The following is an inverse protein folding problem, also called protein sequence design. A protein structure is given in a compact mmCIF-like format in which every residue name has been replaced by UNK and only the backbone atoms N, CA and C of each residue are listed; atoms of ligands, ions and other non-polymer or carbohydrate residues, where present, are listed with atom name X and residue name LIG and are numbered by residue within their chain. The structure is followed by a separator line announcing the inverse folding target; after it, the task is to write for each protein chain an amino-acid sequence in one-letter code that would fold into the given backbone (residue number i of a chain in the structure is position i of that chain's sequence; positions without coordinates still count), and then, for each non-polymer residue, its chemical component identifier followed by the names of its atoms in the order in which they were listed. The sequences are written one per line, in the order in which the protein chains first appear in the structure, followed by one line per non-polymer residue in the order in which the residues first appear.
data_IF_536865972417
#
_entry.id   IF_536865972417
#
_cell.length_a   1.000
_cell.length_b   1.000
_cell.length_c   1.000
_cell.angle_alpha   90.00
_cell.angle_beta   90.00
_cell.angle_gamma   90.00
#
_symmetry.space_group_name_H-M   'P 1'
#
loop_
_entity.id
_entity.type
_entity.pdbx_description
1 polymer ?
#
# COMPACT_ATOMS: atom_id res chain seq x y z
N UNK A 1 16.51 -10.24 0.02
CA UNK A 1 16.66 -8.73 0.09
C UNK A 1 16.37 -8.38 1.57
N UNK A 2 16.53 -7.11 1.83
CA UNK A 2 15.93 -6.23 3.36
C UNK A 2 14.71 -6.14 3.02
N UNK A 3 14.21 -5.76 4.23
CA UNK A 3 12.88 -5.47 4.38
C UNK A 3 12.55 -3.84 4.21
N UNK A 4 11.84 -2.75 3.44
CA UNK A 4 12.00 -1.85 3.76
C UNK A 4 11.26 -0.80 4.05
N UNK A 5 9.96 -1.81 4.98
CA UNK A 5 8.85 -0.76 5.90
C UNK A 5 9.05 -1.66 7.22
N UNK A 6 9.29 -0.43 8.16
CA UNK A 6 9.08 -0.48 9.57
C UNK A 6 7.78 -0.25 10.48
N UNK A 7 7.03 -1.04 10.41
CA UNK A 7 5.75 -0.75 11.60
C UNK A 7 5.77 -0.65 12.87
N UNK A 8 5.86 0.65 13.15
CA UNK A 8 5.66 0.99 14.78
C UNK A 8 4.05 1.18 14.80
N UNK A 9 3.37 0.20 15.56
CA UNK A 9 1.86 0.24 15.79
C UNK A 9 1.54 0.19 17.24
N UNK A 10 0.60 1.27 17.35
CA UNK A 10 0.17 1.60 18.42
C UNK A 10 -0.76 0.96 18.61
N UNK A 11 -0.56 -0.28 19.49
CA UNK A 11 -1.63 -1.47 19.98
C UNK A 11 -2.52 -1.10 21.51
N UNK A 12 -3.39 -1.70 21.68
CA UNK A 12 -3.96 -1.58 22.82
C UNK A 12 -3.05 -1.94 24.16
N UNK A 13 -2.11 -2.50 24.42
CA UNK A 13 -1.19 -2.95 24.84
C UNK A 13 -0.29 -1.83 25.26
N UNK A 14 -0.14 -0.75 24.15
CA UNK A 14 0.82 0.07 24.13
C UNK A 14 0.02 1.81 24.70
N UNK A 15 -0.85 1.53 24.37
CA UNK A 15 -1.99 2.49 25.00
C UNK A 15 -2.39 2.18 27.00
N UNK A 16 -2.30 1.41 26.96
CA UNK A 16 -2.18 0.81 28.37
C UNK A 16 -0.62 1.04 29.34
N UNK A 17 -0.13 0.46 28.89
CA UNK A 17 1.28 1.27 29.36
C UNK A 17 1.63 2.42 29.25
N UNK A 18 1.13 2.95 28.30
CA UNK A 18 1.46 4.59 28.40
C UNK A 18 0.69 5.40 29.29
N UNK A 19 -0.08 4.94 30.02
CA UNK A 19 -1.52 5.11 30.57
C UNK A 19 -2.67 6.16 29.77
N UNK A 20 -2.33 5.90 28.51
CA UNK A 20 -3.50 6.06 27.75
C UNK A 20 -5.03 5.82 27.30
N UNK A 21 -6.20 6.73 28.01
CA UNK A 21 -6.88 5.65 28.04
C UNK A 21 -8.01 5.52 26.74
N UNK A 22 -8.69 4.37 27.05
CA UNK A 22 -9.51 4.27 25.33
C UNK A 22 -9.89 5.74 24.70
N UNK A 23 -10.66 6.31 25.32
CA UNK A 23 -10.88 7.65 24.72
C UNK A 23 -10.49 8.40 24.74
N UNK A 24 -8.97 8.55 24.56
CA UNK A 24 -8.02 9.79 24.24
C UNK A 24 -7.16 9.64 23.14
N UNK A 25 -8.00 8.64 22.31
CA UNK A 25 -7.40 8.27 20.94
C UNK A 25 -7.55 8.93 19.54
N UNK A 26 -8.94 9.61 19.87
CA UNK A 26 -8.95 10.66 18.87
C UNK A 26 -9.50 11.98 19.17
N UNK A 27 -8.24 12.58 19.12
CA UNK A 27 -7.01 12.87 19.08
C UNK A 27 -5.96 11.91 19.85
N UNK A 28 -5.21 11.32 19.04
CA UNK A 28 -3.94 10.19 20.02
C UNK A 28 -3.10 11.49 20.84
N UNK A 29 -2.56 11.18 21.78
CA UNK A 29 -1.98 11.71 22.50
C UNK A 29 -0.56 12.63 21.72
N UNK A 30 -0.36 13.82 21.88
CA UNK A 30 1.13 14.32 21.25
C UNK A 30 1.95 13.93 21.80
N UNK A 31 1.92 14.32 22.76
CA UNK A 31 2.87 13.79 23.81
C UNK A 31 3.39 12.45 23.29
N UNK A 32 2.94 11.09 23.24
CA UNK A 32 3.29 9.80 22.94
C UNK A 32 3.79 9.89 21.64
N UNK A 33 3.14 10.53 21.06
CA UNK A 33 3.91 10.49 19.42
C UNK A 33 5.08 10.98 19.66
N UNK A 34 5.50 12.65 20.38
CA UNK A 34 6.84 12.98 20.56
C UNK A 34 8.08 12.09 21.10
N UNK A 35 7.38 11.29 22.15
CA UNK A 35 8.65 10.53 22.41
C UNK A 35 9.17 9.59 21.61
N UNK A 36 7.79 8.91 20.74
CA UNK A 36 8.33 8.24 19.24
C UNK A 36 9.22 8.61 18.41
N UNK A 37 8.94 9.84 18.01
CA UNK A 37 9.63 11.12 17.28
C UNK A 37 11.12 10.95 17.60
N UNK A 38 11.02 11.06 18.91
CA UNK A 38 12.33 11.64 19.69
C UNK A 38 13.60 10.20 19.99
N UNK A 39 12.81 9.32 19.73
CA UNK A 39 13.53 7.97 19.71
C UNK A 39 14.02 7.44 18.34
N UNK A 40 13.06 7.90 17.64
CA UNK A 40 13.66 7.83 15.80
C UNK A 40 14.99 9.12 15.55
N UNK A 41 15.02 10.19 16.03
CA UNK A 41 15.77 11.03 15.96
C UNK A 41 17.12 10.66 16.08
N UNK A 42 16.97 9.47 17.20
CA UNK A 42 18.24 9.01 17.93
C UNK A 42 18.32 7.80 16.98
N UNK A 43 18.09 7.67 16.09
CA UNK A 43 18.14 5.73 15.50
C UNK A 43 18.56 6.25 13.88
N UNK A 44 19.02 7.30 13.11
CA UNK A 44 19.10 7.64 11.79
C UNK A 44 17.93 7.21 10.43
N UNK A 45 16.85 7.38 11.46
CA UNK A 45 15.28 7.39 10.43
C UNK A 45 15.56 8.06 9.40
N UNK A 46 15.58 7.74 8.33
CA UNK A 46 15.44 8.70 7.24
C UNK A 46 14.12 9.61 6.81
N UNK A 47 13.24 8.53 6.92
CA UNK A 47 11.80 8.59 5.91
C UNK A 47 11.11 8.28 7.50
N UNK A 48 10.11 9.21 7.52
CA UNK A 48 9.02 8.42 8.53
C UNK A 48 8.00 9.03 8.26
N UNK A 49 6.89 7.71 7.86
CA UNK A 49 5.31 8.52 7.83
C UNK A 49 4.57 8.36 9.35
N UNK A 50 3.65 9.32 9.62
CA UNK A 50 2.11 9.40 10.56
C UNK A 50 1.29 9.21 9.87
N UNK A 51 1.11 8.00 10.64
CA UNK A 51 -0.55 7.74 10.02
C UNK A 51 -1.76 7.76 11.21
N UNK A 52 -1.86 8.99 10.98
CA UNK A 52 -2.45 9.96 12.10
C UNK A 52 -3.20 10.82 11.83
N UNK A 53 -4.72 11.50 12.40
CA UNK A 53 -4.89 12.84 11.56
C UNK A 53 -4.59 13.67 12.63
N UNK A 54 -3.54 14.63 12.52
CA UNK A 54 -2.88 15.59 13.42
C UNK A 54 -3.92 16.86 12.89
N UNK A 55 -5.35 17.13 12.79
CA UNK A 55 -6.26 18.19 12.53
C UNK A 55 -6.51 18.99 14.05
N UNK A 56 -6.67 18.62 14.84
CA UNK A 56 -6.82 19.32 15.78
C UNK A 56 -6.18 19.88 16.75
N UNK A 57 -6.65 20.40 17.47
CA UNK A 57 -5.62 21.23 18.42
C UNK A 57 -5.20 20.26 20.04
N UNK A 58 -4.04 20.18 20.53
CA UNK A 58 -3.86 19.72 21.74
C UNK A 58 -3.08 20.86 22.79
N UNK A 59 -2.75 20.78 23.42
CA UNK A 59 -1.78 21.68 24.44
C UNK A 59 -0.35 21.41 24.05
N UNK A 60 -0.14 20.04 23.40
CA UNK A 60 0.83 19.20 23.17
C UNK A 60 1.57 19.69 22.15
N UNK A 61 0.55 20.17 21.40
CA UNK A 61 1.06 20.54 19.86
C UNK A 61 2.92 20.85 19.37
N UNK A 62 3.23 22.13 20.78
CA UNK A 62 4.74 22.44 20.73
C UNK A 62 5.58 21.39 20.70
N UNK A 63 5.31 20.78 21.77
CA UNK A 63 6.16 19.25 22.00
C UNK A 63 6.61 18.23 20.64
N UNK A 64 5.46 18.09 20.01
CA UNK A 64 5.76 17.48 19.21
C UNK A 64 6.23 17.97 17.77
N UNK A 65 6.13 19.04 17.58
CA UNK A 65 6.59 19.96 16.61
C UNK A 65 8.00 20.70 16.99
N UNK A 66 8.32 19.86 17.86
CA UNK A 66 10.14 20.38 18.72
C UNK A 66 10.43 19.43 18.72
N UNK A 67 9.83 17.88 18.62
CA UNK A 67 10.38 17.00 18.54
C UNK A 67 10.53 16.65 16.46
N UNK A 68 9.75 17.21 15.82
CA UNK A 68 10.11 16.82 14.68
C UNK A 68 11.10 17.94 13.97
N UNK A 69 11.31 19.14 14.58
CA UNK A 69 12.26 20.02 14.52
C UNK A 69 13.71 19.26 14.94
N UNK A 70 13.97 18.64 15.73
CA UNK A 70 14.98 18.43 16.19
C UNK A 70 15.38 16.95 15.63
N UNK A 71 14.41 16.25 14.88
CA UNK A 71 14.57 15.32 14.38
C UNK A 71 14.87 15.67 12.79
N UNK A 72 14.55 17.03 12.20
CA UNK A 72 15.06 17.36 10.94
C UNK A 72 16.49 17.82 11.13
N UNK A 73 16.92 18.50 12.26
CA UNK A 73 18.43 18.86 12.47
C UNK A 73 19.38 18.14 12.34
N UNK A 74 18.98 17.11 12.89
CA UNK A 74 20.03 16.02 13.43
C UNK A 74 20.21 15.20 12.41
N UNK A 75 19.33 14.99 11.72
CA UNK A 75 19.60 13.59 11.04
C UNK A 75 18.34 13.77 9.68
N UNK A 76 17.94 15.32 9.22
CA UNK A 76 17.68 15.58 8.06
C UNK A 76 16.26 14.68 7.68
N UNK A 77 15.61 14.39 9.08
CA UNK A 77 14.36 13.07 9.01
C UNK A 77 13.35 13.73 8.14
N UNK A 78 12.73 12.88 6.84
CA UNK A 78 11.70 13.18 5.89
C UNK A 78 10.64 12.66 6.47
N UNK A 79 9.77 13.62 7.16
CA UNK A 79 8.23 13.64 7.79
C UNK A 79 6.97 13.38 6.49
N UNK A 80 6.29 12.63 6.75
CA UNK A 80 5.17 12.23 5.58
C UNK A 80 3.95 11.82 6.29
N UNK A 81 3.02 13.06 6.15
CA UNK A 81 1.72 13.06 6.89
C UNK A 81 0.62 12.60 6.17
N UNK A 82 -0.54 11.51 6.86
CA UNK A 82 -1.38 11.30 6.07
C UNK A 82 -2.62 12.87 6.17
N UNK A 83 -3.18 12.61 5.11
CA UNK A 83 -4.16 13.66 4.78
C UNK A 83 -5.53 13.13 4.70
N UNK A 84 -6.77 13.09 4.68
CA UNK A 84 -8.31 12.47 4.26
C UNK A 84 -8.55 13.97 3.66
N UNK A 85 -9.47 13.39 2.64
CA UNK A 85 -10.60 14.15 1.88
C UNK A 85 -11.58 13.93 2.42
N UNK A 86 -12.03 15.10 3.03
CA UNK A 86 -13.49 14.97 3.61
C UNK A 86 -14.48 15.48 2.68
N UNK A 87 -14.01 16.47 1.74
CA UNK A 87 -15.51 16.72 1.00
C UNK A 87 -14.74 17.61 -0.54
N UNK A 88 -15.18 17.22 -1.62
CA UNK A 88 -14.41 17.28 -2.69
C UNK A 88 -13.32 18.46 -2.58
N UNK A 89 -13.84 19.60 -1.68
CA UNK A 89 -12.55 20.82 -1.87
C UNK A 89 -11.97 20.97 -0.65
N UNK A 90 -12.42 20.10 0.98
CA UNK A 90 -12.38 20.23 1.80
C UNK A 90 -10.83 18.88 2.37
N UNK A 91 -9.13 19.09 2.50
CA UNK A 91 -8.96 17.99 3.08
C UNK A 91 -8.23 18.57 4.17
N UNK A 92 -8.56 17.43 5.03
CA UNK A 92 -8.06 17.18 6.58
C UNK A 92 -6.64 17.21 6.30
N UNK A 93 -5.33 18.02 6.99
CA UNK A 93 -4.37 18.25 7.02
C UNK A 93 -3.67 18.05 8.34
N UNK A 94 -2.42 17.93 8.92
CA UNK A 94 -1.62 17.90 9.81
C UNK A 94 -1.89 19.43 9.74
N UNK A 95 -1.96 19.84 10.74
CA UNK A 95 -2.24 21.55 11.10
C UNK A 95 -0.52 22.16 10.89
N UNK A 96 -0.48 23.36 11.30
CA UNK A 96 0.95 24.44 11.11
C UNK A 96 1.66 23.96 12.32
N UNK A 97 0.83 24.21 13.22
CA UNK A 97 1.89 24.17 14.50
C UNK A 97 2.20 23.09 14.99
N UNK A 98 1.96 21.78 14.21
CA UNK A 98 2.89 20.58 14.26
C UNK A 98 3.49 20.41 13.08
N UNK A 99 3.32 21.08 12.05
CA UNK A 99 4.23 20.70 10.89
C UNK A 99 4.09 21.95 9.80
N UNK A 100 5.15 22.35 9.89
CA UNK A 100 5.48 23.33 8.65
C UNK A 100 5.26 23.00 7.35
N UNK A 101 4.71 23.86 6.19
CA UNK A 101 4.59 23.54 4.69
C UNK A 101 6.26 23.57 3.95
N UNK A 102 7.05 24.09 5.01
CA UNK A 102 8.44 24.23 4.65
C UNK A 102 9.48 22.85 4.79
N UNK A 103 8.89 22.24 4.79
CA UNK A 103 9.78 20.80 5.78
C UNK A 103 8.75 19.27 5.62
N UNK A 104 7.38 19.78 5.68
CA UNK A 104 6.24 18.65 5.90
C UNK A 104 6.13 17.76 4.50
N UNK A 105 5.96 16.88 3.85
CA UNK A 105 5.63 16.11 3.47
C UNK A 105 4.18 15.77 3.42
N UNK A 106 3.00 15.45 2.82
CA UNK A 106 1.66 14.51 2.77
C UNK A 106 1.34 13.85 1.99
N UNK A 107 0.90 12.90 2.01
CA UNK A 107 -0.16 12.32 0.85
C UNK A 107 -1.77 11.53 1.66
N UNK A 108 -2.57 11.39 0.70
CA UNK A 108 -3.51 11.16 1.06
C UNK A 108 -3.75 9.22 1.51
N UNK A 109 -4.42 9.22 2.67
CA UNK A 109 -4.84 8.36 3.17
C UNK A 109 -5.56 6.96 2.82
N UNK A 110 -6.77 7.80 2.30
CA UNK A 110 -7.51 7.33 1.74
C UNK A 110 -7.39 6.11 0.92
N UNK A 111 -7.72 4.68 0.87
CA UNK A 111 -7.40 3.69 -0.17
C UNK A 111 -9.12 3.16 -0.28
N UNK A 112 -8.77 1.75 -1.35
CA UNK A 112 -10.58 1.04 -1.67
C UNK A 112 -9.91 -0.18 -1.12
N UNK A 113 -10.69 -0.28 0.07
CA UNK A 113 -10.37 -1.59 0.83
C UNK A 113 -11.44 -2.89 -0.34
N UNK A 114 -12.26 -2.04 -0.28
CA UNK A 114 -13.69 -3.20 -1.07
C UNK A 114 -13.39 -2.98 -2.63
N UNK A 115 -13.81 -3.66 -3.41
CA UNK A 115 -13.63 -5.33 -3.21
C UNK A 115 -12.52 -5.44 -3.61
N UNK A 116 -11.09 -4.79 -3.85
CA UNK A 116 -9.90 -5.39 -3.89
C UNK A 116 -8.85 -5.03 -3.43
N UNK A 117 -9.00 -4.03 -2.56
CA UNK A 117 -7.60 -3.80 -1.96
C UNK A 117 -6.69 -2.77 -2.89
N UNK A 118 -7.31 -1.79 -3.82
CA UNK A 118 -6.68 -0.72 -4.82
C UNK A 118 -5.22 -0.29 -3.91
N UNK A 119 -4.22 -0.73 -4.82
CA UNK A 119 -3.16 0.34 -4.83
C UNK A 119 -3.33 2.11 -5.30
N UNK A 120 -3.46 3.03 -4.95
CA UNK A 120 -3.58 4.33 -5.32
C UNK A 120 -2.37 4.95 -6.21
N UNK A 121 -1.83 5.13 -7.03
CA UNK A 121 -1.12 5.30 -7.62
C UNK A 121 -0.92 6.51 -8.63
N UNK A 122 -0.96 8.01 -8.32
CA UNK A 122 -0.79 9.12 -8.84
C UNK A 122 -1.15 8.79 -10.59
N UNK A 123 -2.27 9.59 -11.20
CA UNK A 123 -2.00 9.14 -12.66
C UNK A 123 -0.90 10.53 -13.08
N UNK A 124 -0.23 11.72 -13.19
CA UNK A 124 0.33 12.47 -13.32
C UNK A 124 1.50 12.78 -11.94
N UNK A 125 2.60 12.95 -12.57
CA UNK A 125 4.03 13.11 -11.23
C UNK A 125 4.03 14.33 -10.69
N UNK A 126 2.96 15.13 -11.21
CA UNK A 126 2.80 16.72 -10.33
C UNK A 126 1.49 16.32 -9.34
N UNK A 127 0.66 15.40 -8.77
CA UNK A 127 -0.13 15.33 -8.20
C UNK A 127 -1.56 16.32 -7.72
N UNK A 128 -1.16 17.03 -8.84
CA UNK A 128 -2.22 18.49 -8.60
C UNK A 128 -3.91 17.50 -8.59
N UNK A 129 -4.45 18.17 -8.16
CA UNK A 129 -5.77 18.47 -7.19
C UNK A 129 -6.56 18.82 -7.85
N UNK A 130 -7.32 17.48 -9.02
CA UNK A 130 -8.45 17.23 -9.82
C UNK A 130 -9.10 16.19 -9.01
N UNK A 131 -9.73 15.93 -7.83
CA UNK A 131 -10.83 14.75 -7.21
C UNK A 131 -10.17 13.36 -7.05
N UNK A 132 -9.20 12.69 -7.82
CA UNK A 132 -8.68 11.51 -7.84
C UNK A 132 -7.20 11.71 -7.74
N UNK A 133 -6.90 13.17 -7.96
CA UNK A 133 -5.16 12.97 -8.06
C UNK A 133 -4.30 13.66 -6.88
N UNK A 134 -4.46 13.45 -5.78
CA UNK A 134 -3.51 13.68 -4.79
C UNK A 134 -2.61 12.45 -4.38
N UNK A 135 -0.96 12.96 -4.24
CA UNK A 135 -0.58 11.58 -4.01
C UNK A 135 -1.05 10.72 -2.73
N UNK A 136 -0.96 9.68 -3.28
CA UNK A 136 -1.65 8.75 -2.14
C UNK A 136 0.12 8.76 -0.70
N UNK A 137 -0.43 8.78 0.86
CA UNK A 137 0.40 8.49 1.34
C UNK A 137 1.31 7.24 1.26
N UNK A 138 0.83 6.31 0.98
CA UNK A 138 2.46 4.96 0.55
C UNK A 138 2.65 5.89 -0.76
N UNK A 139 2.66 6.31 -1.88
CA UNK A 139 3.58 6.83 -2.41
C UNK A 139 4.59 7.96 -2.01
N UNK A 140 3.84 8.71 -1.28
CA UNK A 140 4.98 9.80 -1.09
C UNK A 140 5.89 9.28 0.12
N UNK A 141 5.73 8.13 1.10
CA UNK A 141 7.01 7.34 1.42
C UNK A 141 8.04 6.74 0.80
N UNK A 142 7.34 6.42 -0.49
CA UNK A 142 8.27 5.52 -1.41
C UNK A 142 8.77 6.57 -1.95
N UNK A 143 8.53 7.52 -2.90
CA UNK A 143 9.24 8.67 -3.18
C UNK A 143 10.19 9.19 -2.58
N UNK A 144 9.62 9.59 -1.23
CA UNK A 144 10.91 10.24 -0.04
C UNK A 144 11.81 9.19 0.45
N UNK A 145 11.86 8.01 -0.07
CA UNK A 145 12.88 7.06 0.62
C UNK A 145 13.76 6.83 -0.87
N UNK A 146 13.27 6.91 -1.69
CA UNK A 146 13.79 6.38 -3.33
C UNK A 146 14.68 7.78 -3.61
N UNK A 147 14.24 9.11 -3.94
CA UNK A 147 14.60 10.07 -3.68
C UNK A 147 16.22 10.65 -2.63
N UNK A 148 15.72 10.26 -1.03
CA UNK A 148 16.61 10.18 -0.44
C UNK A 148 18.26 9.61 -0.62
N UNK A 149 17.94 8.32 -0.92
CA UNK A 149 18.81 7.03 -1.08
C UNK A 149 18.93 6.88 -2.07
N UNK A 150 19.04 7.46 -3.13
CA UNK A 150 19.57 7.61 -4.77
C UNK A 150 20.86 8.74 -4.84
N UNK A 151 21.86 8.41 -4.35
CA UNK A 151 22.63 8.57 -4.60
C UNK A 151 23.01 9.48 -6.15
N UNK A 152 22.97 8.82 -7.40
CA UNK A 152 22.78 9.66 -8.74
C UNK A 152 22.03 11.21 -8.88
N UNK A 153 20.62 10.87 -7.70
CA UNK A 153 19.97 11.74 -7.43
C UNK A 153 20.35 13.32 -6.56
N UNK A 154 21.44 12.92 -6.06
CA UNK A 154 21.88 13.72 -4.78
C UNK A 154 22.09 14.90 -5.08
N UNK A 155 22.27 15.95 -6.34
CA UNK A 155 22.72 16.71 -6.61
C UNK A 155 21.76 17.68 -6.75
N UNK A 156 21.65 18.70 -5.65
CA UNK A 156 20.75 19.78 -5.54
C UNK A 156 19.18 19.14 -5.41
N UNK A 157 19.25 17.80 -4.74
CA UNK A 157 17.54 17.69 -3.99
C UNK A 157 17.15 18.22 -3.20
N UNK A 158 16.15 18.52 -3.28
CA UNK A 158 15.42 19.86 -1.89
C UNK A 158 15.78 19.04 -0.90
N UNK A 159 15.90 19.32 0.51
CA UNK A 159 15.70 19.03 1.59
C UNK A 159 14.96 19.98 2.57
N UNK A 160 14.46 19.27 3.43
CA UNK A 160 13.31 19.98 4.37
C UNK A 160 14.14 21.04 5.14
N UNK A 161 13.47 22.33 5.32
CA UNK A 161 14.13 23.27 5.56
C UNK A 161 13.09 23.74 6.63
N UNK A 162 13.47 24.82 7.80
CA UNK A 162 13.41 25.92 9.07
C UNK A 162 12.71 26.89 8.32
N UNK A 163 13.32 27.75 7.84
CA UNK A 163 13.48 29.21 7.60
C UNK A 163 13.55 29.59 6.27
N UNK A 164 12.64 28.85 5.53
CA UNK A 164 12.57 29.17 3.84
C UNK A 164 10.94 29.70 3.51
N UNK A 165 11.03 31.25 3.00
CA UNK A 165 9.81 31.46 2.92
C UNK A 165 8.96 31.20 1.73
N UNK A 166 9.22 31.05 0.70
CA UNK A 166 8.63 31.36 -0.47
C UNK A 166 8.21 30.08 -1.25
N UNK A 167 8.26 28.88 -0.69
CA UNK A 167 7.58 27.68 -1.24
C UNK A 167 7.78 26.43 -0.72
N UNK A 168 6.27 25.47 -0.76
CA UNK A 168 6.40 24.18 0.27
C UNK A 168 7.28 23.24 -0.02
N UNK A 169 7.98 22.60 1.11
CA UNK A 169 8.98 21.57 0.55
C UNK A 169 8.49 19.94 -0.45
N UNK A 170 7.05 20.03 -0.19
CA UNK A 170 6.92 19.16 -0.93
C UNK A 170 6.52 19.50 -2.40
N UNK A 171 6.09 20.61 -2.83
CA UNK A 171 6.12 21.61 -4.43
C UNK A 171 7.30 21.13 -5.20
N UNK A 172 8.41 21.53 -4.07
CA UNK A 172 9.92 21.73 -4.73
C UNK A 172 10.31 20.32 -4.76
N UNK A 173 9.81 19.21 -3.80
CA UNK A 173 10.03 17.72 -4.46
C UNK A 173 9.27 17.33 -5.66
N UNK A 174 8.24 17.84 -5.78
CA UNK A 174 7.11 16.85 -6.76
C UNK A 174 7.88 17.41 -8.16
N UNK A 175 8.59 18.84 -8.39
CA UNK A 175 9.14 19.57 -9.28
C UNK A 175 10.48 18.64 -9.52
N UNK A 176 11.03 18.61 -8.37
CA UNK A 176 12.51 17.88 -8.48
C UNK A 176 12.31 16.54 -9.34
N UNK A 177 11.43 15.71 -9.10
CA UNK A 177 11.18 14.58 -9.44
C UNK A 177 10.75 14.53 -10.46
N UNK A 178 9.80 15.52 -11.10
CA UNK A 178 9.03 15.38 -12.60
C UNK A 178 10.44 15.83 -13.42
N UNK A 179 11.24 16.92 -13.25
CA UNK A 179 12.77 17.21 -13.73
C UNK A 179 13.09 16.14 -13.97
N UNK A 180 13.80 15.28 -13.01
CA UNK A 180 14.42 14.26 -13.30
C UNK A 180 13.94 13.10 -14.08
N UNK A 181 13.21 12.42 -13.83
CA UNK A 181 11.66 12.00 -15.00
C UNK A 181 12.05 12.30 -16.45
N UNK A 182 11.88 13.87 -16.73
CA UNK A 182 12.28 14.31 -18.03
C UNK A 182 13.49 13.88 -18.35
N UNK A 183 14.37 14.25 -18.05
CA UNK A 183 15.67 14.14 -18.01
C UNK A 183 16.59 12.79 -18.25
N UNK A 184 15.41 11.69 -18.35
CA UNK A 184 15.57 10.25 -18.40
C UNK A 184 16.66 9.71 -17.08
N UNK A 185 16.85 10.03 -16.29
CA UNK A 185 17.38 9.35 -14.69
C UNK A 185 16.01 9.19 -14.28
N UNK A 186 15.28 7.85 -15.16
CA UNK A 186 14.58 7.70 -14.60
C UNK A 186 14.13 7.06 -12.66
N UNK A 187 13.46 7.94 -12.23
CA UNK A 187 12.52 7.60 -10.92
C UNK A 187 11.48 6.78 -11.46
N UNK A 188 12.55 5.54 -12.05
CA UNK A 188 11.18 4.48 -12.80
C UNK A 188 10.13 4.29 -12.56
N UNK A 189 9.48 4.34 -11.22
CA UNK A 189 8.50 3.07 -10.91
C UNK A 189 7.53 3.96 -10.12
N UNK A 190 7.05 4.93 -10.43
CA UNK A 190 6.20 5.78 -9.66
C UNK A 190 5.10 6.31 -10.63
N UNK A 191 4.88 5.60 -11.71
CA UNK A 191 4.04 5.69 -12.91
C UNK A 191 2.88 4.87 -12.83
N UNK A 192 1.97 5.34 -12.56
CA UNK A 192 0.91 4.83 -13.29
C UNK A 192 0.62 3.65 -15.01
N UNK A 193 0.87 2.47 -14.89
CA UNK A 193 0.91 1.81 -15.79
C UNK A 193 -0.75 2.18 -16.36
N UNK A 194 -0.65 2.83 -17.46
CA UNK A 194 -1.95 2.72 -18.15
C UNK A 194 -3.02 1.84 -18.30
N UNK A 195 -3.94 1.94 -17.36
CA UNK A 195 -4.80 0.47 -17.07
C UNK A 195 -6.34 0.90 -18.23
N UNK A 196 -5.83 1.08 -19.24
CA UNK A 196 -7.48 0.91 -20.27
C UNK A 196 -8.29 0.15 -20.05
N UNK A 197 -9.70 -0.01 -19.82
CA UNK A 197 -10.83 -0.96 -19.95
C UNK A 197 -10.95 -1.43 -18.16
N UNK A 198 -10.58 -0.31 -17.38
CA UNK A 198 -10.88 -0.71 -16.00
C UNK A 198 -9.78 -1.54 -15.36
N UNK A 199 -8.73 -1.87 -15.86
CA UNK A 199 -7.92 -3.02 -14.67
C UNK A 199 -7.47 -2.03 -13.58
N UNK A 200 -7.27 -2.34 -12.27
CA UNK A 200 -7.19 -2.13 -11.29
C UNK A 200 -5.99 -2.85 -10.23
N UNK A 201 -4.94 -1.99 -10.47
CA UNK A 201 -4.10 -2.33 -9.34
C UNK A 201 -3.92 -2.74 -7.61
N UNK A 202 -3.80 -3.37 -7.17
CA UNK A 202 -4.13 -4.23 -6.00
C UNK A 202 -2.94 -4.87 -5.19
N UNK A 203 -3.24 -4.64 -3.92
CA UNK A 203 -2.32 -4.90 -3.04
C UNK A 203 -2.33 -6.48 -3.12
N UNK A 204 -1.01 -6.99 -3.00
CA UNK A 204 -0.89 -8.12 -3.19
C UNK A 204 -0.21 -9.29 -1.93
N UNK A 205 -1.86 -9.90 -1.52
CA UNK A 205 -1.12 -10.52 -0.15
C UNK A 205 -0.98 -11.64 -0.29
N UNK A 206 -0.71 -12.64 -1.55
CA UNK A 206 0.29 -12.95 -1.43
C UNK A 206 1.61 -13.27 -1.31
N UNK A 207 1.94 -12.30 -0.64
CA UNK A 207 3.02 -11.72 0.06
C UNK A 207 3.00 -11.67 1.58
N UNK A 208 3.50 -13.02 2.43
CA UNK A 208 3.65 -12.54 3.80
C UNK A 208 4.09 -11.57 4.85
N UNK A 209 3.60 -10.92 5.59
CA UNK A 209 3.54 -9.96 6.26
C UNK A 209 4.98 -9.70 6.50
N UNK A 210 5.53 -10.22 6.99
CA UNK A 210 7.00 -11.08 7.69
C UNK A 210 8.21 -10.66 6.59
N UNK A 211 7.80 -10.84 5.28
CA UNK A 211 8.73 -10.04 4.21
C UNK A 211 8.36 -8.80 3.66
N UNK A 212 7.02 -7.95 4.30
CA UNK A 212 6.64 -6.89 3.94
C UNK A 212 7.23 -5.42 4.78
N UNK A 213 6.85 -6.13 5.93
CA UNK A 213 7.17 -5.07 6.95
C UNK A 213 7.90 -5.64 8.49
N UNK A 214 8.87 -5.00 9.42
CA UNK A 214 9.02 -5.27 10.30
C UNK A 214 8.10 -4.76 11.26
N UNK A 215 7.37 -5.61 12.00
CA UNK A 215 6.11 -4.80 12.99
C UNK A 215 6.51 -4.81 14.33
N UNK A 216 7.07 -3.98 15.21
CA UNK A 216 6.30 -3.84 16.70
C UNK A 216 5.78 -2.68 17.39
N UNK A 217 5.35 -3.40 18.27
CA UNK A 217 4.74 -2.24 19.04
C UNK A 217 5.52 -1.49 19.85
N UNK A 218 4.57 0.02 19.60
CA UNK A 218 5.04 1.61 19.93
C UNK A 218 5.58 1.20 21.24
N UNK A 219 5.24 0.46 22.26
CA UNK A 219 6.08 0.15 23.80
C UNK A 219 6.73 -0.32 23.64
N UNK A 220 7.12 -1.30 22.68
CA UNK A 220 8.46 -1.76 23.08
C UNK A 220 9.39 -1.49 22.10
N UNK A 221 9.40 -0.46 21.32
CA UNK A 221 9.53 0.21 20.10
C UNK A 221 10.45 1.48 21.23
N UNK A 222 9.47 1.83 22.19
CA UNK A 222 10.31 2.63 23.31
C UNK A 222 10.95 2.08 24.63
N UNK A 223 10.74 1.39 24.08
CA UNK A 223 11.83 0.56 25.83
C UNK A 223 13.10 -0.07 24.34
N UNK A 224 13.30 0.07 23.29
CA UNK A 224 14.64 -0.37 22.80
C UNK A 224 15.78 0.18 23.28
N UNK A 225 17.12 -0.23 23.70
CA UNK A 225 18.22 0.52 23.97
C UNK A 225 18.26 1.14 22.86
N UNK A 226 19.21 2.36 23.14
CA UNK A 226 19.41 2.92 21.74
C UNK A 226 20.89 2.38 21.31
N UNK A 227 21.25 1.66 21.56
CA UNK A 227 23.05 1.24 21.15
C UNK A 227 21.84 -0.39 20.13
N UNK A 228 20.71 -0.64 20.16
CA UNK A 228 19.68 -1.97 19.79
C UNK A 228 20.30 -1.75 18.71
N UNK A 229 20.61 -2.98 17.80
CA UNK A 229 21.04 -3.46 15.85
C UNK A 229 19.46 -2.91 15.24
N UNK A 230 18.34 -2.97 15.86
CA UNK A 230 17.13 -2.79 15.00
C UNK A 230 16.86 -1.12 14.91
N UNK A 231 17.77 -0.37 16.22
CA UNK A 231 17.94 1.11 15.32
C UNK A 231 18.28 1.51 14.64
N UNK A 232 19.92 0.57 14.23
CA UNK A 232 20.90 1.06 13.45
C UNK A 232 20.45 0.64 12.14
N UNK A 233 19.50 0.09 11.69
CA UNK A 233 18.81 -0.78 10.51
C UNK A 233 17.25 0.34 9.98
N UNK A 234 17.56 1.25 10.40
CA UNK A 234 16.66 2.25 10.19
C UNK A 234 16.72 3.61 9.14
N UNK A 235 18.25 3.73 8.67
CA UNK A 235 18.44 4.34 7.67
C UNK A 235 17.92 4.41 6.11
N UNK A 236 18.22 2.66 5.93
CA UNK A 236 16.98 2.24 4.70
C UNK A 236 15.95 2.23 4.69
N UNK A 237 15.64 2.19 5.31
CA UNK A 237 13.82 2.00 5.81
C UNK A 237 13.13 3.06 6.09
N UNK A 238 11.89 2.39 5.37
CA UNK A 238 10.81 3.89 5.71
C UNK A 238 10.15 3.48 7.32
N UNK A 239 10.22 4.24 7.82
CA UNK A 239 9.46 4.14 9.53
C UNK A 239 8.02 4.55 9.37
N UNK A 240 6.90 3.44 9.62
CA UNK A 240 5.71 4.11 9.63
C UNK A 240 4.69 3.73 11.26
N UNK A 241 4.28 5.67 11.53
CA UNK A 241 3.88 5.17 13.07
C UNK A 241 2.17 5.41 12.76
N UNK A 242 2.29 3.92 13.17
CA UNK A 242 0.31 4.18 12.96
C UNK A 242 -0.48 2.97 13.98
N UNK A 243 -2.06 3.17 13.96
CA UNK A 243 -2.83 2.56 14.78
C UNK A 243 -2.36 1.15 14.42
N UNK A 244 -2.14 0.19 15.38
CA UNK A 244 -2.39 -1.09 15.93
C UNK A 244 -3.23 -2.22 16.08
N UNK A 245 -4.38 -1.56 16.08
CA UNK A 245 -5.32 -2.40 16.20
C UNK A 245 -6.43 -2.59 17.30
N UNK A 246 -6.27 -1.60 18.12
CA UNK A 246 -7.04 -1.24 19.67
C UNK A 246 -8.43 -0.96 19.18
N UNK A 247 -9.89 -0.69 19.77
CA UNK A 247 -11.18 -1.15 19.64
C UNK A 247 -11.55 0.20 18.87
N UNK A 248 -11.03 1.60 19.55
CA UNK A 248 -11.54 2.62 19.02
C UNK A 248 -11.22 3.35 17.69
N UNK A 249 -9.82 2.17 16.79
CA UNK A 249 -9.16 2.86 15.80
C UNK A 249 -10.38 2.67 15.07
N UNK A 250 -10.54 3.90 13.99
CA UNK A 250 -11.39 3.79 13.18
C UNK A 250 -11.32 2.70 11.75
N UNK A 251 -10.15 2.59 12.04
CA UNK A 251 -9.57 2.36 10.70
C UNK A 251 -8.68 0.55 10.81
N UNK A 252 -9.63 -0.26 11.63
CA UNK A 252 -9.64 -1.34 11.62
C UNK A 252 -10.22 -2.03 10.48
N UNK A 253 -9.95 -2.71 9.88
CA UNK A 253 -10.97 -3.71 8.53
C UNK A 253 -11.08 -5.44 8.78
N UNK A 254 -11.22 -5.99 7.76
CA UNK A 254 -11.76 -7.22 8.12
C UNK A 254 -10.17 -7.79 7.23
N UNK A 255 -9.40 -9.05 8.29
CA UNK A 255 -8.42 -9.55 7.91
C UNK A 255 -8.57 -9.96 6.39
N UNK A 256 -7.62 -9.38 5.38
CA UNK A 256 -7.46 -10.23 3.64
C UNK A 256 -7.10 -12.07 4.33
N UNK A 257 -7.98 -12.61 3.25
CA UNK A 257 -8.30 -14.13 3.49
C UNK A 257 -6.86 -14.90 2.76
N UNK A 258 -5.81 -14.57 2.11
CA UNK A 258 -4.30 -14.91 2.35
C UNK A 258 -3.87 -14.41 3.50
N UNK A 259 -3.79 -13.76 4.45
CA UNK A 259 -3.59 -13.63 5.51
C UNK A 259 -4.11 -14.22 6.73
N UNK A 260 -5.78 -14.38 6.96
CA UNK A 260 -6.18 -14.96 7.86
C UNK A 260 -6.01 -16.48 7.68
N UNK A 261 -6.03 -17.36 6.48
CA UNK A 261 -6.09 -18.62 6.51
C UNK A 261 -4.76 -19.39 5.88
N UNK A 262 -4.06 -18.11 4.98
CA UNK A 262 -3.05 -19.29 4.26
C UNK A 262 -1.64 -19.16 5.41
N UNK A 263 -1.52 -17.86 5.43
CA UNK A 263 -0.06 -16.94 6.41
C UNK A 263 -0.28 -17.31 7.80
N UNK A 264 -0.92 -17.23 8.31
CA UNK A 264 -1.42 -17.36 9.66
C UNK A 264 -1.30 -18.85 10.17
N UNK A 265 -1.16 -19.93 9.49
CA UNK A 265 -1.81 -21.27 9.38
C UNK A 265 -0.20 -21.88 9.46
N UNK A 266 0.55 -21.13 8.05
CA UNK A 266 1.80 -21.61 7.84
C UNK A 266 2.81 -21.22 8.62
N UNK A 267 3.10 -19.52 9.20
CA UNK A 267 4.41 -19.32 9.20
C UNK A 267 4.32 -19.05 10.54
N UNK A 268 3.26 -19.49 11.90
CA UNK A 268 3.77 -19.26 13.46
C UNK A 268 3.28 -17.84 14.12
N UNK A 269 2.96 -16.76 12.88
CA UNK A 269 1.78 -15.95 12.96
C UNK A 269 0.83 -15.75 13.72
N UNK A 270 0.62 -17.23 14.16
CA UNK A 270 -1.16 -17.83 15.22
C UNK A 270 -0.64 -16.97 16.36
N UNK A 271 0.63 -16.95 16.82
CA UNK A 271 0.81 -16.45 18.48
C UNK A 271 0.30 -14.82 18.12
N UNK A 272 0.03 -14.22 17.01
CA UNK A 272 -0.21 -12.88 16.74
C UNK A 272 -2.08 -12.96 16.89
N UNK A 273 -2.93 -12.80 18.27
CA UNK A 273 -4.25 -13.09 18.12
C UNK A 273 -4.76 -11.31 17.91
N UNK A 274 -4.76 -11.36 16.43
CA UNK A 274 -5.18 -10.07 16.25
C UNK A 274 -6.63 -9.89 15.51
N UNK A 275 -7.18 -9.50 15.73
CA UNK A 275 -8.75 -9.40 15.35
C UNK A 275 -8.84 -8.79 13.92
N UNK A 276 -7.90 -7.57 13.53
CA UNK A 276 -8.01 -6.53 12.61
C UNK A 276 -7.15 -6.22 11.67
N UNK A 277 -7.21 -6.53 10.31
CA UNK A 277 -5.90 -5.93 10.16
C UNK A 277 -6.30 -4.45 9.69
N UNK A 278 -4.77 -3.44 10.03
CA UNK A 278 -5.36 -1.85 9.76
C UNK A 278 -4.64 -1.44 8.98
N UNK A 279 -4.95 -0.06 8.79
CA UNK A 279 -4.44 0.75 7.85
C UNK A 279 -3.03 1.36 7.69
N UNK A 280 -2.09 1.27 8.47
CA UNK A 280 -0.71 1.07 9.05
C UNK A 280 0.24 -0.05 8.42
N UNK A 281 -0.71 -1.63 8.54
CA UNK A 281 -0.35 -2.30 7.25
C UNK A 281 -0.81 -2.36 5.98
N UNK A 282 -1.84 -1.70 5.99
CA UNK A 282 -2.25 -1.62 4.17
C UNK A 282 -1.20 -0.39 3.85
N UNK A 283 -0.83 0.23 4.39
CA UNK A 283 -0.16 1.30 3.45
C UNK A 283 1.29 0.99 3.64
N UNK A 284 1.89 -0.43 4.71
CA UNK A 284 3.02 -0.70 4.66
C UNK A 284 3.33 -1.42 3.16
N UNK A 285 1.97 -2.48 3.01
CA UNK A 285 2.35 -3.18 1.52
C UNK A 285 2.01 -2.04 0.86
N UNK A 286 1.59 -0.83 0.43
CA UNK A 286 1.20 -0.07 -0.64
C UNK A 286 2.85 0.64 -0.40
N UNK A 287 3.21 0.75 0.27
CA UNK A 287 4.38 1.62 0.01
C UNK A 287 5.88 0.51 -0.04
N UNK A 288 5.51 -0.71 0.21
CA UNK A 288 6.63 -2.31 -0.56
C UNK A 288 6.77 -2.29 -1.48
N UNK A 289 5.33 -2.83 -1.93
CA UNK A 289 4.94 -2.93 -3.47
C UNK A 289 5.69 -1.80 -3.94
N UNK A 290 5.58 -0.52 -3.78
CA UNK A 290 6.41 0.82 -4.38
C UNK A 290 7.50 1.18 -4.54
N UNK A 291 8.10 0.42 -3.68
CA UNK A 291 9.70 0.27 -3.35
C UNK A 291 10.29 -0.79 -3.96
N UNK A 292 9.35 -1.95 -3.95
CA UNK A 292 10.06 -3.27 -4.54
C UNK A 292 9.92 -3.87 -6.48
N UNK A 293 9.57 -2.50 -6.65
CA UNK A 293 8.76 -2.70 -7.83
C UNK A 293 7.10 -3.34 -8.54
N UNK A 294 6.92 -3.82 -7.29
CA UNK A 294 5.67 -5.08 -7.35
C UNK A 294 4.04 -4.64 -7.06
N UNK A 295 3.58 -4.50 -8.19
CA UNK A 295 2.27 -3.60 -8.53
C UNK A 295 1.54 -5.21 -9.56
N UNK A 296 0.67 -5.31 -8.75
CA UNK A 296 -0.63 -6.59 -9.40
C UNK A 296 -1.71 -5.59 -9.91
N UNK A 297 -1.47 -6.08 -11.38
CA UNK A 297 -2.93 -5.78 -12.12
C UNK A 297 -3.70 -6.95 -12.49
N UNK A 298 -4.84 -6.35 -11.36
CA UNK A 298 -6.26 -7.61 -11.46
C UNK A 298 -6.83 -7.15 -12.94
N UNK A 299 -7.11 -7.78 -13.79
CA UNK A 299 -7.78 -8.10 -15.13
C UNK A 299 -9.75 -7.65 -14.54
N UNK A 300 -10.41 -6.76 -15.01
CA UNK A 300 -11.69 -7.11 -14.45
C UNK A 300 -12.47 -7.98 -14.51
N UNK A 301 -12.93 -9.39 -13.97
CA UNK A 301 -13.86 -10.62 -13.83
C UNK A 301 -14.91 -10.22 -14.84
N UNK A 302 -15.91 -9.30 -15.26
CA UNK A 302 -16.50 -9.59 -15.87
C UNK A 302 -16.10 -9.36 -17.44
N UNK A 303 -14.97 -8.61 -17.92
CA UNK A 303 -14.52 -8.79 -19.48
C UNK A 303 -13.85 -10.57 -19.74
N UNK A 304 -13.30 -10.89 -18.80
CA UNK A 304 -12.99 -12.41 -18.26
C UNK A 304 -14.44 -13.24 -18.98
N UNK A 305 -15.40 -12.96 -18.03
CA UNK A 305 -16.81 -13.84 -18.32
C UNK A 305 -17.37 -13.61 -19.66
N UNK A 306 -17.07 -12.40 -19.89
CA UNK A 306 -17.83 -12.31 -21.41
C UNK A 306 -17.07 -13.05 -22.85
N UNK A 307 -15.34 -12.68 -22.59
CA UNK A 307 -14.19 -13.46 -23.32
C UNK A 307 -14.82 -14.96 -23.35
N UNK A 308 -14.71 -15.87 -22.38
CA UNK A 308 -15.45 -17.00 -21.80
C UNK A 308 -16.34 -16.86 -22.61
N UNK A 309 -17.47 -16.81 -22.64
CA UNK A 309 -19.18 -16.63 -23.25
C UNK A 309 -18.62 -16.95 -24.49
N UNK A 310 -17.94 -15.72 -24.97
CA UNK A 310 -18.05 -15.69 -26.49
C UNK A 310 -17.00 -16.90 -27.27
N UNK A 311 -16.01 -17.48 -26.63
CA UNK A 311 -15.30 -18.19 -26.58
C UNK A 311 -15.87 -19.55 -26.99
N UNK A 312 -16.68 -20.17 -25.67
CA UNK A 312 -17.23 -20.99 -25.38
C UNK A 312 -18.62 -21.13 -26.50
N UNK A 313 -19.07 -19.80 -26.72
CA UNK A 313 -20.35 -20.59 -28.03
C UNK A 313 -19.69 -20.34 -29.19
N UNK A 314 -18.66 -20.07 -29.49
CA UNK A 314 -17.83 -20.04 -30.53
C UNK A 314 -17.92 -21.75 -31.17
N UNK A 315 -16.87 -21.91 -29.72
CA UNK A 315 -16.45 -23.53 -29.90
C UNK A 315 -17.38 -24.55 -29.76
N UNK A 316 -18.66 -24.06 -29.14
CA UNK A 316 -20.24 -24.72 -28.97
C UNK A 316 -20.71 -25.03 -31.11
N UNK A 317 -20.58 -23.80 -31.04
CA UNK A 317 -20.97 -23.87 -33.07
C UNK A 317 -20.25 -24.62 -33.94
N UNK A 318 -18.66 -24.65 -33.61
CA UNK A 318 -17.43 -25.09 -34.17
C UNK A 318 -17.89 -26.59 -34.13
N UNK A 319 -17.74 -27.07 -32.82
CA UNK A 319 -18.44 -28.42 -32.39
C UNK A 319 -19.76 -28.96 -33.01
N UNK A 320 -20.39 -29.01 -33.38
CA UNK A 320 -22.03 -28.85 -33.74
C UNK A 320 -21.84 -29.15 -35.24
N UNK A 321 -20.91 -28.48 -35.96
CA UNK A 321 -20.53 -28.45 -37.62
C UNK A 321 -20.21 -29.65 -37.65
N UNK A 322 -19.43 -30.20 -37.13
CA UNK A 322 -18.67 -31.95 -36.98
C UNK A 322 -19.30 -32.99 -36.30
N UNK A 323 -20.65 -32.91 -35.71
CA UNK A 323 -21.07 -34.35 -35.27
C UNK A 323 -22.20 -35.03 -36.52
N UNK A 324 -21.50 -36.12 -36.67
CA UNK A 324 -22.37 -37.26 -36.87
C UNK A 324 -21.82 -38.97 -36.43
N UNK A 325 -20.98 -39.06 -34.94
CA UNK A 325 -21.36 -39.80 -34.10
C UNK A 325 -21.32 -39.80 -33.11
N UNK A 326 -22.31 -40.24 -31.97
CA UNK A 326 -22.12 -39.72 -30.30
C UNK A 326 -21.80 -40.25 -29.53
N UNK A 327 -21.11 -41.74 -29.84
CA UNK A 327 -20.90 -42.26 -28.50
C UNK A 327 -19.29 -42.46 -27.73
N UNK A 328 -18.54 -41.67 -28.85
CA UNK A 328 -17.07 -41.34 -27.99
C UNK A 328 -16.72 -39.90 -27.84
N UNK A 329 -17.62 -39.06 -28.17
CA UNK A 329 -17.73 -37.54 -28.54
C UNK A 329 -18.03 -37.25 -27.33
N UNK A 330 -18.68 -37.63 -25.93
CA UNK A 330 -18.78 -36.95 -24.45
C UNK A 330 -17.85 -36.81 -24.00
N UNK A 331 -16.94 -38.13 -23.99
CA UNK A 331 -15.65 -38.06 -22.97
C UNK A 331 -14.56 -37.15 -23.87
N UNK A 332 -14.15 -37.55 -25.31
CA UNK A 332 -13.38 -36.61 -25.73
C UNK A 332 -13.63 -34.92 -25.64
N UNK A 333 -14.94 -34.67 -25.49
CA UNK A 333 -15.14 -33.04 -25.05
C UNK A 333 -15.04 -32.67 -23.61
N UNK A 334 -15.28 -33.23 -22.65
CA UNK A 334 -14.98 -33.63 -20.85
C UNK A 334 -13.49 -33.54 -20.94
N UNK A 335 -12.95 -34.33 -21.70
CA UNK A 335 -11.22 -34.44 -21.57
C UNK A 335 -10.30 -33.25 -22.28
N UNK A 336 -11.03 -33.11 -23.25
CA UNK A 336 -11.13 -31.38 -23.55
C UNK A 336 -11.07 -29.84 -23.16
N UNK A 337 -12.06 -29.83 -22.17
CA UNK A 337 -12.75 -29.34 -21.05
C UNK A 337 -11.70 -28.96 -20.35
N UNK A 338 -11.48 -30.18 -19.61
CA UNK A 338 -10.56 -30.34 -18.02
C UNK A 338 -8.81 -29.78 -18.94
N UNK A 339 -8.33 -30.61 -19.51
CA UNK A 339 -7.11 -30.02 -19.99
C UNK A 339 -7.23 -28.43 -20.72
N UNK A 340 -8.25 -27.70 -21.18
CA UNK A 340 -8.15 -26.87 -21.50
C UNK A 340 -8.04 -25.57 -20.36
N UNK A 341 -8.78 -25.78 -19.50
CA UNK A 341 -9.45 -25.15 -18.22
C UNK A 341 -7.98 -25.21 -17.33
N UNK A 342 -7.06 -26.51 -17.57
CA UNK A 342 -6.24 -26.61 -16.42
C UNK A 342 -4.85 -25.77 -17.18
N UNK A 343 -4.79 -25.90 -18.50
CA UNK A 343 -3.47 -25.07 -19.21
C UNK A 343 -4.16 -23.49 -18.83
N UNK A 344 -5.26 -23.52 -19.20
CA UNK A 344 -5.45 -21.85 -18.57
C UNK A 344 -5.09 -21.34 -17.60
N UNK A 345 -5.30 -21.89 -16.40
CA UNK A 345 -4.82 -22.24 -15.26
C UNK A 345 -3.57 -22.10 -14.89
N UNK A 346 -2.48 -22.76 -15.55
CA UNK A 346 -1.27 -23.02 -15.69
C UNK A 346 -0.92 -21.17 -16.26
N UNK A 347 -1.17 -21.11 -17.52
CA UNK A 347 -0.86 -20.02 -17.88
C UNK A 347 -1.36 -18.76 -17.25
N UNK A 348 -2.68 -18.17 -16.70
CA UNK A 348 -2.70 -17.23 -15.88
C UNK A 348 -1.96 -17.42 -14.57
N UNK A 349 -1.50 -18.83 -13.68
CA UNK A 349 -0.16 -18.60 -12.96
C UNK A 349 1.20 -17.87 -13.33
N UNK A 350 1.45 -18.92 -14.76
CA UNK A 350 2.89 -17.84 -15.52
C UNK A 350 2.38 -16.20 -15.62
N UNK A 351 1.46 -15.88 -15.80
CA UNK A 351 1.38 -14.42 -16.07
C UNK A 351 1.32 -13.84 -14.89
N UNK A 352 0.64 -14.19 -13.82
CA UNK A 352 0.71 -13.74 -12.48
C UNK A 352 2.75 -13.46 -11.53
N UNK A 353 3.47 -14.79 -12.37
CA UNK A 353 4.67 -14.71 -11.77
C UNK A 353 5.38 -13.65 -12.50
N UNK A 354 5.24 -13.50 -13.79
CA UNK A 354 6.36 -13.17 -14.89
C UNK A 354 5.91 -11.40 -14.51
N UNK A 355 5.04 -11.19 -15.18
CA UNK A 355 4.32 -10.23 -14.92
C UNK A 355 3.07 -9.11 -14.28
N UNK A 356 3.02 -9.66 -13.12
CA UNK A 356 2.04 -9.57 -11.58
C UNK A 356 0.51 -9.31 -12.73
N UNK A 357 0.22 -9.71 -13.44
CA UNK A 357 -1.15 -9.74 -13.98
C UNK A 357 -1.78 -11.27 -13.61
N UNK A 358 -2.98 -10.58 -12.64
CA UNK A 358 -4.17 -11.98 -12.03
C UNK A 358 -4.93 -12.05 -12.74
N UNK A 359 -5.31 -13.15 -13.64
CA UNK A 359 -6.78 -13.47 -14.13
C UNK A 359 -7.45 -14.37 -13.10
N UNK A 360 -8.77 -13.83 -12.69
CA UNK A 360 -9.35 -14.71 -12.35
C UNK A 360 -9.83 -15.94 -13.09
N UNK A 361 -9.41 -17.03 -12.39
CA UNK A 361 -9.85 -18.40 -13.04
C UNK A 361 -10.95 -18.96 -13.00
N UNK A 362 -11.87 -18.95 -11.50
CA UNK A 362 -12.96 -20.05 -11.64
C UNK A 362 -14.20 -19.32 -11.94
N UNK A 363 -14.82 -18.41 -12.33
CA UNK A 363 -15.95 -18.00 -13.57
C UNK A 363 -15.25 -17.79 -14.71
N UNK A 364 -14.85 -17.46 -15.24
CA UNK A 364 -14.50 -17.57 -16.59
C UNK A 364 -14.35 -19.21 -17.37
N UNK A 365 -13.58 -19.87 -16.32
CA UNK A 365 -13.75 -21.58 -16.80
C UNK A 365 -15.11 -21.88 -16.81
N UNK A 366 -16.26 -21.85 -15.52
CA UNK A 366 -17.30 -22.29 -15.29
C UNK A 366 -17.98 -21.49 -16.57
N UNK A 367 -18.29 -20.32 -16.52
CA UNK A 367 -18.69 -20.08 -18.03
C UNK A 367 -18.54 -20.12 -19.12
N UNK A 368 -17.31 -20.54 -19.43
CA UNK A 368 -16.65 -21.38 -20.67
C UNK A 368 -17.66 -22.52 -20.90
N UNK A 369 -17.11 -23.49 -19.81
CA UNK A 369 -17.32 -24.86 -19.94
C UNK A 369 -19.49 -24.77 -20.05
N UNK A 370 -20.21 -24.03 -19.26
CA UNK A 370 -21.68 -23.45 -19.25
C UNK A 370 -22.18 -23.37 -21.07
N UNK A 371 -21.22 -22.64 -21.36
CA UNK A 371 -21.52 -22.23 -23.47
C UNK A 371 -21.22 -23.35 -23.93
N UNK A 372 -20.20 -24.01 -24.24
CA UNK A 372 -19.31 -25.45 -24.64
C UNK A 372 -20.56 -26.57 -24.67
N UNK A 373 -21.13 -26.78 -23.29
CA UNK A 373 -22.18 -27.24 -22.69
C UNK A 373 -23.43 -27.25 -23.55
N UNK A 374 -24.07 -25.81 -23.59
CA UNK A 374 -25.22 -25.21 -24.12
C UNK A 374 -25.47 -25.89 -25.55
N UNK A 375 -26.25 -26.96 -25.32
CA UNK A 375 -26.70 -27.46 -26.83
C UNK A 375 -27.78 -26.32 -27.39
N UNK A 376 -27.38 -26.19 -28.94
CA UNK A 376 -28.53 -25.23 -29.58
C UNK A 376 -29.74 -26.41 -29.94
N UNK A 377 -30.70 -26.55 -29.08
CA UNK A 377 -31.75 -26.79 -28.92
C UNK A 377 -32.51 -25.75 -29.59
N UNK A 378 -33.03 -25.56 -30.52
CA UNK A 378 -34.16 -25.55 -31.63
C UNK A 378 -33.65 -25.64 -32.89
#
# INVERSE_FOLDING_TARGET
TSIPVYLIAIDQKSLKKAQIETYEVDPISREYLAKMVQKLSNSNAGVVGLNYSLNGSSSDDQLLNTSFINAINQQVTWFVFVSHQYEPDVTIEVTDRIASPQWKLQGEGSYKPYPFWEVIIPKNDSCQANEYSSCSFAYMLALARQLRNNNALSVNLPRPQIEDDSKTFQSKLLRYSNQKNTQGKNITFLKERYTSLGFKQIIDFSIPPDQIYKNIAAWQFLQLPSDSPELQELDDKVVIIAPGGYQRAKDNYHIPLAINNYWRRNRDIQKINRKWFTSGEAHAYMTHHLLSEHIVILIPPLLLIATAAFLGKTTNLILHKQYLKPSKYLTRLVIGLILSTTAYGVVGLQAYIWFSVLFTWFLPSATFCFFVMSNPRK
#
